data_IF_222350747099
#
_entry.id   IF_222350747099
#
_cell.length_a   1.000
_cell.length_b   1.000
_cell.length_c   1.000
_cell.angle_alpha   90.00
_cell.angle_beta   90.00
_cell.angle_gamma   90.00
#
_symmetry.space_group_name_H-M   'P 1'
#
loop_
_entity.id
_entity.type
_entity.pdbx_description
1 polymer ?
#
# COMPACT_ATOMS: atom_id res chain seq x y z
N UNK A 1 30.11 23.35 -37.38
CA UNK A 1 28.77 22.93 -36.95
C UNK A 1 28.51 22.62 -38.30
N UNK A 2 28.48 21.23 -38.41
CA UNK A 2 27.83 20.54 -39.70
C UNK A 2 27.60 18.58 -39.23
N UNK A 3 26.18 18.62 -39.62
CA UNK A 3 25.65 17.51 -38.80
C UNK A 3 25.76 16.20 -40.26
N UNK A 4 26.28 15.04 -39.79
CA UNK A 4 26.35 14.03 -40.36
C UNK A 4 26.64 12.83 -39.40
N UNK A 5 24.98 12.39 -39.78
CA UNK A 5 24.20 11.08 -39.36
C UNK A 5 24.97 9.95 -40.08
N UNK A 6 25.82 8.83 -39.15
CA UNK A 6 25.88 7.11 -40.07
C UNK A 6 24.87 6.48 -39.97
N UNK A 7 23.64 6.47 -40.89
CA UNK A 7 23.36 4.78 -40.64
C UNK A 7 24.04 3.37 -40.97
N UNK A 8 23.65 2.17 -40.60
CA UNK A 8 22.91 1.25 -41.13
C UNK A 8 22.79 0.41 -40.29
N UNK A 9 22.67 -0.97 -40.16
CA UNK A 9 22.86 -2.27 -40.07
C UNK A 9 22.65 -3.28 -38.77
N UNK A 10 21.51 -3.95 -38.84
CA UNK A 10 21.00 -5.25 -39.69
C UNK A 10 19.73 -5.87 -39.21
N UNK A 11 18.99 -5.96 -39.05
CA UNK A 11 17.84 -7.06 -38.44
C UNK A 11 17.18 -7.10 -39.38
N UNK A 12 17.35 -8.13 -40.61
CA UNK A 12 16.79 -9.03 -41.63
C UNK A 12 16.40 -10.30 -41.42
N UNK A 13 15.61 -11.04 -41.04
CA UNK A 13 14.71 -11.77 -41.68
C UNK A 13 13.63 -12.33 -41.45
N UNK A 14 12.61 -12.00 -42.37
CA UNK A 14 11.83 -12.85 -43.66
C UNK A 14 10.30 -12.14 -43.83
N UNK A 15 10.55 -11.59 -45.10
CA UNK A 15 9.31 -11.06 -45.69
C UNK A 15 7.72 -12.78 -46.03
N UNK A 16 6.79 -11.99 -45.92
CA UNK A 16 5.88 -11.45 -46.93
C UNK A 16 4.98 -12.69 -47.43
N UNK A 17 3.74 -12.29 -46.82
CA UNK A 17 2.84 -12.36 -48.13
C UNK A 17 1.32 -11.75 -47.64
N UNK A 18 1.47 -10.76 -48.54
CA UNK A 18 0.04 -10.07 -48.97
C UNK A 18 -1.56 -9.89 -48.26
N UNK A 19 -1.76 -8.91 -47.55
CA UNK A 19 -3.06 -7.81 -48.30
C UNK A 19 -4.11 -7.23 -47.38
N UNK A 20 -3.53 -6.11 -47.54
CA UNK A 20 -4.60 -4.70 -47.30
C UNK A 20 -5.70 -5.27 -47.32
N UNK A 21 -6.25 -4.76 -45.62
CA UNK A 21 -7.87 -4.36 -45.54
C UNK A 21 -7.43 -3.02 -45.00
N UNK A 22 -8.31 -2.00 -45.01
CA UNK A 22 -8.52 -0.76 -44.76
C UNK A 22 -9.39 -0.36 -43.33
N UNK A 23 -8.75 0.32 -42.30
CA UNK A 23 -10.04 0.68 -41.49
C UNK A 23 -10.75 1.61 -42.04
N UNK A 24 -11.75 1.37 -42.09
CA UNK A 24 -13.20 2.26 -42.19
C UNK A 24 -14.02 1.66 -41.30
N UNK A 25 -13.98 2.66 -40.27
CA UNK A 25 -14.82 2.57 -38.99
C UNK A 25 -15.91 3.69 -39.47
N UNK A 26 -17.09 2.50 -39.60
CA UNK A 26 -18.43 3.01 -39.81
C UNK A 26 -19.05 3.11 -38.48
N UNK A 27 -19.65 3.99 -37.75
CA UNK A 27 -20.58 3.56 -36.59
C UNK A 27 -21.97 3.12 -36.74
N UNK A 28 -22.60 2.25 -35.59
CA UNK A 28 -23.93 2.26 -35.70
C UNK A 28 -24.22 0.72 -36.47
N UNK A 29 -24.12 -0.59 -35.90
CA UNK A 29 -25.26 -1.16 -36.41
C UNK A 29 -25.19 -2.53 -34.96
N UNK A 30 -26.12 -2.42 -34.58
CA UNK A 30 -26.52 -3.47 -33.40
C UNK A 30 -26.65 -4.81 -34.25
N UNK A 31 -25.66 -5.56 -34.11
CA UNK A 31 -25.18 -7.29 -34.68
C UNK A 31 -24.44 -7.86 -33.36
N UNK A 32 -25.84 -8.88 -33.36
CA UNK A 32 -25.62 -9.83 -32.57
C UNK A 32 -24.02 -11.20 -32.92
N UNK A 33 -23.28 -10.96 -32.11
CA UNK A 33 -22.36 -11.82 -32.60
C UNK A 33 -22.40 -13.07 -32.35
N UNK A 34 -22.74 -13.97 -33.28
CA UNK A 34 -22.53 -15.43 -33.78
C UNK A 34 -21.70 -15.71 -33.46
N UNK A 35 -21.24 -16.22 -32.30
CA UNK A 35 -19.56 -17.24 -32.49
C UNK A 35 -20.59 -18.42 -32.96
N UNK A 36 -19.94 -18.42 -34.30
CA UNK A 36 -19.50 -20.26 -34.82
C UNK A 36 -18.47 -21.19 -34.51
N UNK A 37 -18.40 -21.53 -33.06
CA UNK A 37 -17.78 -23.01 -33.09
C UNK A 37 -18.40 -24.01 -33.96
N UNK A 38 -16.97 -24.09 -34.70
CA UNK A 38 -16.41 -25.34 -35.93
C UNK A 38 -16.35 -26.50 -34.50
N UNK A 39 -17.53 -27.42 -34.90
CA UNK A 39 -17.81 -28.34 -33.71
C UNK A 39 -17.06 -29.49 -34.39
N UNK A 40 -15.81 -29.55 -34.81
CA UNK A 40 -15.06 -30.47 -35.32
C UNK A 40 -14.64 -31.97 -34.15
N UNK A 41 -15.96 -32.74 -34.34
CA UNK A 41 -15.58 -34.08 -33.64
C UNK A 41 -14.92 -33.80 -32.17
N UNK A 42 -16.28 -34.01 -31.69
CA UNK A 42 -16.48 -34.09 -30.33
C UNK A 42 -16.16 -36.01 -30.14
N UNK A 43 -15.42 -36.38 -30.01
CA UNK A 43 -14.75 -38.02 -29.47
C UNK A 43 -14.80 -37.79 -27.82
N UNK A 44 -15.79 -37.97 -27.49
CA UNK A 44 -15.70 -38.94 -25.91
C UNK A 44 -16.06 -37.82 -25.13
N UNK A 45 -17.86 -38.00 -24.97
CA UNK A 45 -18.55 -36.64 -23.40
C UNK A 45 -18.09 -36.79 -22.49
N UNK A 46 -16.96 -38.07 -22.20
CA UNK A 46 -16.41 -38.26 -20.78
C UNK A 46 -15.58 -37.34 -20.41
N UNK A 47 -14.31 -36.84 -21.87
CA UNK A 47 -13.58 -36.19 -21.69
C UNK A 47 -13.46 -34.71 -21.35
N UNK A 48 -14.82 -34.33 -21.62
CA UNK A 48 -14.96 -32.90 -21.78
C UNK A 48 -15.25 -32.48 -20.44
N UNK A 49 -16.00 -33.42 -19.87
CA UNK A 49 -16.97 -33.18 -18.59
C UNK A 49 -15.69 -33.45 -18.13
N UNK A 50 -14.94 -34.37 -17.85
CA UNK A 50 -13.60 -34.29 -16.58
C UNK A 50 -12.31 -33.32 -16.90
N UNK A 51 -12.63 -32.80 -17.87
CA UNK A 51 -11.76 -31.05 -18.13
C UNK A 51 -12.06 -30.09 -17.64
N UNK A 52 -13.65 -30.13 -17.70
CA UNK A 52 -14.22 -28.65 -17.33
C UNK A 52 -14.15 -28.60 -15.82
N UNK A 53 -14.22 -30.35 -15.16
CA UNK A 53 -14.31 -30.25 -13.14
C UNK A 53 -12.60 -30.00 -13.03
N UNK A 54 -11.69 -30.50 -13.47
CA UNK A 54 -10.32 -30.26 -13.21
C UNK A 54 -10.06 -28.54 -13.16
N UNK A 55 -10.24 -28.06 -14.14
CA UNK A 55 -10.15 -26.12 -14.04
C UNK A 55 -10.81 -25.78 -13.50
N UNK A 56 -12.40 -25.94 -12.55
CA UNK A 56 -13.03 -25.51 -11.82
C UNK A 56 -11.98 -25.56 -10.45
N UNK A 57 -11.38 -26.72 -10.16
CA UNK A 57 -10.66 -27.22 -8.84
C UNK A 57 -9.66 -25.82 -8.64
N UNK A 58 -8.74 -25.60 -9.88
CA UNK A 58 -7.41 -25.09 -9.53
C UNK A 58 -7.88 -23.69 -8.98
N UNK A 59 -9.20 -22.83 -8.88
CA UNK A 59 -9.59 -21.95 -8.87
C UNK A 59 -9.45 -21.53 -7.39
N UNK A 60 -9.31 -22.71 -6.61
CA UNK A 60 -10.08 -22.66 -4.84
C UNK A 60 -8.65 -22.83 -4.25
N UNK A 61 -7.98 -22.72 -4.57
CA UNK A 61 -6.55 -22.27 -3.73
C UNK A 61 -5.30 -21.06 -4.01
N UNK A 62 -6.38 -20.01 -4.45
CA UNK A 62 -5.88 -19.18 -4.83
C UNK A 62 -6.11 -17.88 -3.73
N UNK A 63 -6.73 -18.03 -2.63
CA UNK A 63 -7.12 -16.76 -1.40
C UNK A 63 -6.96 -17.26 0.15
N UNK A 64 -5.69 -17.22 0.48
CA UNK A 64 -5.57 -17.39 1.77
C UNK A 64 -4.79 -15.82 1.83
N UNK A 65 -5.43 -14.72 1.82
CA UNK A 65 -4.89 -13.44 2.18
C UNK A 65 -5.42 -13.34 3.82
N UNK A 66 -4.64 -12.65 4.69
CA UNK A 66 -4.23 -12.69 5.30
C UNK A 66 -5.28 -12.40 6.74
N UNK A 67 -5.30 -13.18 7.50
CA UNK A 67 -6.15 -12.90 9.03
C UNK A 67 -6.39 -11.62 9.24
N UNK A 68 -7.86 -10.64 8.79
CA UNK A 68 -8.53 -9.91 9.48
C UNK A 68 -8.69 -10.15 10.57
N UNK A 69 -8.01 -9.60 11.88
CA UNK A 69 -7.82 -9.89 13.06
C UNK A 69 -9.82 -9.08 13.38
N UNK A 70 -10.36 -9.81 14.35
CA UNK A 70 -11.69 -9.61 14.33
C UNK A 70 -11.77 -7.77 14.88
N UNK A 71 -12.09 -7.15 13.98
CA UNK A 71 -11.70 -5.35 14.80
C UNK A 71 -13.11 -5.18 15.69
N UNK A 72 -12.83 -5.46 16.79
CA UNK A 72 -13.84 -4.63 17.94
C UNK A 72 -12.90 -3.41 18.10
N UNK A 73 -13.46 -2.46 18.34
CA UNK A 73 -12.67 -1.50 18.52
C UNK A 73 -11.87 -1.25 19.73
N UNK A 74 -10.84 -1.36 19.17
CA UNK A 74 -9.48 -2.11 20.48
C UNK A 74 -8.95 -0.98 20.46
N UNK A 75 -9.09 -0.43 21.83
CA UNK A 75 -8.78 0.96 22.16
C UNK A 75 -7.03 0.89 22.45
N UNK A 76 -6.31 1.69 22.05
CA UNK A 76 -4.90 1.53 21.75
C UNK A 76 -4.31 1.53 22.88
N UNK A 77 -3.12 0.64 22.52
CA UNK A 77 -2.23 0.16 23.83
C UNK A 77 -1.33 0.60 24.54
N UNK A 78 -1.57 1.06 25.57
CA UNK A 78 -0.23 2.23 26.69
C UNK A 78 0.78 1.15 26.23
N UNK A 79 1.89 1.72 25.53
CA UNK A 79 3.24 1.24 25.03
C UNK A 79 4.33 2.38 25.86
N UNK A 80 5.45 1.64 26.35
CA UNK A 80 6.67 2.92 27.00
C UNK A 80 7.66 3.45 25.30
N UNK A 81 8.62 4.02 25.15
CA UNK A 81 9.36 4.26 24.62
C UNK A 81 10.51 3.61 24.14
N UNK A 82 10.72 2.88 25.56
CA UNK A 82 11.76 1.72 25.55
C UNK A 82 10.96 0.57 25.06
N UNK A 83 9.86 0.01 25.32
CA UNK A 83 9.33 -1.16 24.36
C UNK A 83 9.14 -0.89 23.24
N UNK A 84 8.82 0.07 21.99
CA UNK A 84 9.07 0.37 21.30
C UNK A 84 10.41 0.51 20.51
N UNK A 85 11.62 1.23 21.14
CA UNK A 85 12.64 0.92 20.97
C UNK A 85 13.35 -0.55 20.72
N UNK A 86 13.24 -1.13 22.06
CA UNK A 86 13.56 -2.64 21.87
C UNK A 86 12.97 -3.88 21.02
N UNK A 87 11.33 -3.45 20.67
CA UNK A 87 10.82 -4.12 20.10
C UNK A 87 10.15 -3.58 18.56
N UNK A 88 10.26 -2.94 18.22
CA UNK A 88 9.47 -1.71 17.05
C UNK A 88 8.82 -2.60 16.28
N UNK A 89 9.33 -4.24 15.69
CA UNK A 89 8.85 -4.84 14.56
C UNK A 89 7.45 -5.32 15.24
N UNK A 90 7.32 -5.57 16.34
CA UNK A 90 5.87 -6.34 17.31
C UNK A 90 4.51 -5.25 17.16
N UNK A 91 5.36 -3.47 17.20
CA UNK A 91 4.42 -2.78 17.13
C UNK A 91 3.90 -2.06 15.32
N UNK A 92 4.83 -2.70 14.20
CA UNK A 92 4.66 -1.55 12.93
C UNK A 92 3.51 -2.07 12.49
N UNK A 93 3.07 -1.01 12.09
CA UNK A 93 1.85 -0.47 11.66
C UNK A 93 0.50 -0.29 12.61
N UNK A 94 0.82 -0.78 14.12
CA UNK A 94 -0.38 -0.42 14.97
C UNK A 94 -0.70 -0.02 15.94
N UNK A 95 -1.90 0.98 15.64
CA UNK A 95 -2.17 2.12 16.77
C UNK A 95 -1.75 1.58 18.56
N UNK A 96 -1.09 2.93 18.85
CA UNK A 96 0.02 2.48 20.31
C UNK A 96 -0.30 3.85 20.63
N UNK A 97 -0.28 3.95 22.06
CA UNK A 97 -0.33 5.02 22.96
C UNK A 97 0.60 5.45 24.22
N UNK A 98 1.01 6.31 23.52
CA UNK A 98 2.90 6.91 24.35
C UNK A 98 2.34 7.83 25.40
N UNK A 99 3.12 7.94 26.40
CA UNK A 99 3.33 8.95 27.17
C UNK A 99 4.94 9.87 27.36
N UNK A 100 4.72 11.04 27.44
CA UNK A 100 6.20 11.20 27.61
C UNK A 100 6.15 12.85 27.67
N UNK A 101 7.30 13.51 27.61
CA UNK A 101 7.33 14.96 27.90
C UNK A 101 8.34 15.44 26.56
N UNK A 102 7.29 16.73 25.77
CA UNK A 102 8.32 17.07 24.64
C UNK A 102 9.37 17.92 25.32
N UNK A 103 10.54 17.12 24.05
CA UNK A 103 11.83 17.86 24.50
C UNK A 103 12.83 18.48 23.56
N UNK A 104 12.06 18.51 22.57
CA UNK A 104 12.32 19.07 20.66
C UNK A 104 11.03 19.07 20.23
N UNK A 105 10.87 20.49 19.36
CA UNK A 105 9.75 20.52 18.52
C UNK A 105 9.73 21.30 17.59
N UNK A 106 8.91 21.30 16.11
CA UNK A 106 9.30 22.30 15.18
C UNK A 106 8.50 23.56 15.40
N UNK A 107 8.97 24.63 14.96
CA UNK A 107 8.54 25.91 14.97
C UNK A 107 6.74 26.20 14.40
N UNK A 108 6.60 25.73 13.35
CA UNK A 108 4.86 25.25 12.71
C UNK A 108 4.70 24.38 13.74
N UNK A 109 4.58 23.23 14.46
CA UNK A 109 4.12 22.42 15.40
C UNK A 109 3.92 20.80 14.32
N UNK A 110 4.40 20.73 13.00
CA UNK A 110 4.05 19.13 12.35
C UNK A 110 4.69 18.26 12.93
N UNK A 111 5.69 18.56 13.52
CA UNK A 111 6.10 17.27 14.39
C UNK A 111 6.97 17.56 15.43
N UNK A 112 7.63 16.99 16.21
CA UNK A 112 8.36 17.17 17.55
C UNK A 112 8.37 15.72 18.36
N UNK A 113 9.83 15.75 19.27
CA UNK A 113 10.57 15.14 20.08
C UNK A 113 10.01 14.62 21.22
N UNK A 114 9.86 13.64 21.64
CA UNK A 114 8.87 13.28 23.05
C UNK A 114 10.21 12.39 23.77
N UNK A 115 10.63 12.86 24.80
CA UNK A 115 11.76 12.15 25.87
C UNK A 115 10.89 11.39 27.04
N UNK A 116 11.05 10.14 27.18
CA UNK A 116 10.59 9.55 28.95
C UNK A 116 11.91 9.38 29.04
N UNK A 117 11.83 8.84 30.71
CA UNK A 117 12.66 8.48 31.53
C UNK A 117 14.09 7.25 30.68
N UNK A 118 13.53 6.75 29.13
CA UNK A 118 14.16 5.55 28.82
C UNK A 118 14.74 6.32 27.29
N UNK A 119 14.65 7.08 26.63
CA UNK A 119 14.95 7.26 25.25
C UNK A 119 13.58 8.65 24.63
N UNK A 120 14.56 9.00 23.67
CA UNK A 120 13.89 9.73 23.08
C UNK A 120 12.82 8.95 21.47
N UNK A 121 11.62 9.61 21.56
CA UNK A 121 10.95 9.35 20.61
C UNK A 121 10.45 10.43 19.30
N UNK A 122 10.55 10.05 17.92
CA UNK A 122 10.43 10.96 17.25
C UNK A 122 9.06 10.83 16.80
N UNK A 123 7.92 12.22 16.87
CA UNK A 123 6.38 11.92 16.42
C UNK A 123 6.51 12.77 15.19
N UNK A 124 5.62 12.47 14.41
CA UNK A 124 5.42 13.50 12.98
C UNK A 124 4.20 13.36 13.27
N UNK A 125 3.57 14.56 12.94
CA UNK A 125 2.06 14.65 12.79
C UNK A 125 1.66 15.41 11.30
N UNK A 126 2.46 15.90 10.84
CA UNK A 126 2.58 15.97 9.17
C UNK A 126 1.62 15.10 8.01
N UNK A 127 1.64 13.78 8.39
CA UNK A 127 1.12 13.28 7.41
C UNK A 127 -0.44 12.87 7.82
N UNK A 128 -1.41 13.35 8.38
CA UNK A 128 -2.13 13.23 9.50
C UNK A 128 -3.15 14.76 9.35
N UNK A 129 -1.81 15.60 8.74
CA UNK A 129 -2.02 17.35 8.03
C UNK A 129 -2.44 17.91 9.42
N UNK A 130 -2.25 17.95 10.25
CA UNK A 130 -2.36 18.43 11.88
C UNK A 130 -1.00 19.04 12.50
N UNK A 131 -1.34 19.95 13.18
CA UNK A 131 -0.28 20.95 13.95
C UNK A 131 -0.80 21.23 15.17
N UNK A 132 0.28 21.22 16.64
CA UNK A 132 -0.18 21.69 18.09
C UNK A 132 0.54 22.68 18.20
N UNK A 133 0.25 23.41 19.07
CA UNK A 133 1.18 24.63 19.55
C UNK A 133 2.45 24.59 20.16
N UNK A 134 3.56 25.34 20.34
CA UNK A 134 4.72 25.32 20.87
C UNK A 134 4.01 24.68 22.51
N UNK A 135 4.59 23.53 22.39
CA UNK A 135 4.35 23.02 23.99
C UNK A 135 5.67 22.43 24.68
N UNK A 136 6.97 22.52 24.10
CA UNK A 136 8.03 22.73 24.90
C UNK A 136 7.95 22.19 25.92
N UNK A 137 8.44 21.09 26.61
CA UNK A 137 8.32 20.96 28.23
C UNK A 137 7.16 20.26 28.86
N UNK A 138 6.08 20.32 28.05
CA UNK A 138 5.02 19.73 28.63
C UNK A 138 4.76 18.24 28.82
N UNK A 139 4.44 18.24 29.57
CA UNK A 139 3.67 16.35 29.27
C UNK A 139 2.43 16.17 28.21
N UNK A 140 2.68 15.20 27.52
CA UNK A 140 2.01 14.68 26.58
C UNK A 140 1.93 13.75 25.70
N UNK A 141 0.17 13.10 25.53
CA UNK A 141 0.08 11.44 25.09
C UNK A 141 0.00 11.68 23.75
N UNK A 142 0.58 10.74 23.00
CA UNK A 142 0.16 10.67 21.49
C UNK A 142 -0.39 9.08 21.20
N UNK A 143 -1.21 9.35 20.69
CA UNK A 143 -1.69 8.26 20.01
C UNK A 143 -1.92 8.08 18.41
N UNK A 144 -0.92 7.18 18.37
CA UNK A 144 0.10 7.36 16.54
C UNK A 144 0.36 5.99 16.17
N UNK A 145 0.33 5.56 15.04
CA UNK A 145 1.34 4.46 14.14
C UNK A 145 2.27 4.53 14.74
N UNK A 146 2.87 2.99 14.79
CA UNK A 146 4.40 2.90 14.73
C UNK A 146 4.95 2.91 13.07
N UNK A 147 5.87 3.85 12.41
CA UNK A 147 6.35 3.56 11.36
C UNK A 147 7.98 3.19 11.69
N UNK A 148 8.30 2.04 10.86
CA UNK A 148 9.85 1.86 10.70
C UNK A 148 10.22 1.92 9.28
N UNK A 149 10.90 3.09 9.13
CA UNK A 149 11.84 3.23 7.89
C UNK A 149 13.31 3.49 7.94
N UNK A 150 13.83 2.67 6.88
CA UNK A 150 15.37 2.83 7.13
C UNK A 150 15.85 2.55 8.50
N UNK A 151 15.32 1.64 9.25
CA UNK A 151 15.73 1.32 10.32
C UNK A 151 15.71 2.22 11.52
N UNK A 152 15.39 3.45 11.09
CA UNK A 152 14.61 4.38 12.31
C UNK A 152 12.96 4.03 12.41
N UNK A 153 13.11 4.28 13.95
CA UNK A 153 11.61 4.27 14.54
C UNK A 153 11.07 5.68 14.76
N UNK A 154 9.75 5.96 13.95
CA UNK A 154 8.85 7.15 14.29
C UNK A 154 7.47 6.59 14.85
N UNK A 155 6.86 7.69 15.55
CA UNK A 155 5.18 7.81 15.47
C UNK A 155 4.53 8.65 14.80
N UNK A 156 3.71 8.19 13.89
CA UNK A 156 2.69 8.93 13.49
C UNK A 156 1.68 9.49 14.05
N UNK A 157 1.29 10.77 14.58
CA UNK A 157 0.32 10.61 15.87
C UNK A 157 -0.76 10.95 15.02
N UNK A 158 -1.77 10.22 15.29
CA UNK A 158 -3.34 10.66 14.63
C UNK A 158 -4.30 11.55 16.14
N UNK A 159 -3.74 11.39 16.93
CA UNK A 159 -4.10 12.36 18.18
C UNK A 159 -2.90 12.59 19.50
N UNK A 160 -2.99 13.95 19.62
CA UNK A 160 -2.27 14.72 21.23
C UNK A 160 -2.58 14.95 22.32
N UNK A 161 -2.70 14.13 22.94
CA UNK A 161 -3.40 14.91 24.04
C UNK A 161 -2.23 16.08 25.14
N UNK A 162 -2.52 17.11 25.11
CA UNK A 162 -1.95 18.23 26.12
C UNK A 162 -2.21 19.00 27.05
N UNK A 163 -1.63 18.32 28.44
CA UNK A 163 -2.60 19.32 29.50
C UNK A 163 -4.13 19.35 29.12
N UNK A 164 -4.85 17.91 29.04
CA UNK A 164 -6.01 17.94 29.12
C UNK A 164 -7.40 18.48 27.76
N UNK A 165 -6.17 19.59 26.79
CA UNK A 165 -6.44 19.66 25.28
C UNK A 165 -6.09 18.39 24.36
N UNK A 166 -7.04 17.72 24.01
CA UNK A 166 -6.92 16.56 22.93
C UNK A 166 -6.58 17.52 20.90
N UNK A 167 -5.67 17.24 20.63
CA UNK A 167 -5.66 17.67 19.00
C UNK A 167 -5.72 16.44 18.30
N UNK A 168 -6.47 16.59 17.81
CA UNK A 168 -6.52 15.87 16.31
C UNK A 168 -5.88 15.13 15.45
#
# INVERSE_FOLDING_TARGET
>A
MRIHLLTQNESDSYQSDKRTLQFDRKPGSHGNIVYSLNLGEIMNSKVIIAGIIIVITICITGCLADQSENQTPVAPEKVTISDLLNSADKFADKPVMVEGKISSQCGSGCWFIMSDDNGDLYVNLKPNNFVIPPAMGKKVTVIGNVIIKDNDLALVGSSVNLDGKTYP
#
